data_IF_203564978031
#
_entry.id   IF_203564978031
#
_cell.length_a   1.000
_cell.length_b   1.000
_cell.length_c   1.000
_cell.angle_alpha   90.00
_cell.angle_beta   90.00
_cell.angle_gamma   90.00
#
_symmetry.space_group_name_H-M   'P 1'
#
loop_
_entity.id
_entity.type
_entity.pdbx_description
1 polymer ?
#
# COMPACT_ATOMS: atom_id res chain seq x y z
N UNK A 1 5.84 -11.24 -22.25
CA UNK A 1 4.37 -12.09 -22.32
C UNK A 1 3.37 -11.20 -21.87
N UNK A 2 2.58 -10.68 -22.49
CA UNK A 2 1.13 -9.72 -22.07
C UNK A 2 0.72 -11.08 -20.74
N UNK A 3 0.44 -10.54 -19.21
CA UNK A 3 0.17 -11.51 -18.45
C UNK A 3 -1.92 -11.60 -18.79
N UNK A 4 -2.02 -11.03 -19.39
CA UNK A 4 -3.73 -10.76 -19.92
C UNK A 4 -4.53 -10.48 -18.39
N UNK A 5 -3.84 -9.75 -17.30
CA UNK A 5 -4.64 -9.95 -15.83
C UNK A 5 -5.84 -8.77 -16.20
N UNK A 6 -6.96 -9.37 -15.84
CA UNK A 6 -8.10 -8.72 -15.98
C UNK A 6 -8.95 -8.69 -14.79
N UNK A 7 -8.53 -9.23 -13.75
CA UNK A 7 -9.43 -9.18 -12.29
C UNK A 7 -8.17 -10.23 -11.35
N UNK A 8 -8.35 -9.25 -10.27
CA UNK A 8 -7.56 -9.62 -9.05
C UNK A 8 -8.58 -9.79 -7.78
N UNK A 9 -8.35 -10.36 -6.95
CA UNK A 9 -9.37 -10.91 -5.75
C UNK A 9 -8.47 -10.99 -4.76
N UNK A 10 -8.61 -9.85 -3.42
CA UNK A 10 -7.20 -10.17 -2.10
C UNK A 10 -8.64 -10.99 -1.35
N UNK A 11 -7.75 -11.44 -0.81
CA UNK A 11 -8.16 -12.22 0.20
C UNK A 11 -7.33 -12.23 1.35
N UNK A 12 -7.88 -11.24 2.94
CA UNK A 12 -6.62 -10.70 4.01
C UNK A 12 -7.47 -11.25 5.31
N UNK A 13 -7.09 -11.85 6.15
CA UNK A 13 -7.22 -12.35 7.33
C UNK A 13 -6.26 -12.18 8.28
N UNK A 14 -6.49 -11.31 9.65
CA UNK A 14 -5.82 -10.43 10.28
C UNK A 14 -6.20 -10.43 11.99
N UNK A 15 -5.36 -9.77 12.49
CA UNK A 15 -5.74 -9.63 14.06
C UNK A 15 -4.48 -8.14 14.32
N UNK A 16 -5.45 -7.47 14.95
CA UNK A 16 -5.56 -6.40 15.85
C UNK A 16 -5.86 -6.09 16.93
N UNK A 17 -4.95 -5.50 17.59
CA UNK A 17 -4.68 -5.45 19.09
C UNK A 17 -4.58 -3.55 19.72
N UNK A 18 -5.35 -2.83 20.60
CA UNK A 18 -4.72 -1.74 21.26
C UNK A 18 -3.40 -2.20 22.21
N UNK A 19 -2.51 -1.97 22.48
CA UNK A 19 -1.43 -2.69 23.24
C UNK A 19 -1.43 -1.88 24.66
N UNK A 20 -1.45 -0.65 24.57
CA UNK A 20 -1.86 0.57 25.74
C UNK A 20 -3.06 1.55 24.62
N UNK A 21 -2.85 2.80 25.80
CA UNK A 21 -3.26 4.41 25.19
C UNK A 21 -2.56 4.71 23.91
N UNK A 22 -1.73 4.71 23.91
CA UNK A 22 -0.82 5.25 22.80
C UNK A 22 -0.84 3.77 21.82
N UNK A 23 -0.58 2.96 21.59
CA UNK A 23 0.24 2.06 20.94
C UNK A 23 -1.38 0.92 20.65
N UNK A 24 -1.15 0.51 19.15
CA UNK A 24 -1.91 -0.33 18.33
C UNK A 24 -1.00 -1.03 17.26
N UNK A 25 -1.38 -2.54 17.13
CA UNK A 25 -0.69 -3.13 16.08
C UNK A 25 -2.14 -3.95 15.33
N UNK A 26 -1.49 -4.13 14.42
CA UNK A 26 -2.07 -5.50 13.59
C UNK A 26 -1.24 -6.10 12.59
N UNK A 27 -1.30 -7.67 12.76
CA UNK A 27 -0.88 -8.66 11.74
C UNK A 27 -1.58 -9.31 10.79
N UNK A 28 -1.48 -9.22 9.41
CA UNK A 28 -2.29 -9.76 8.52
C UNK A 28 -1.53 -10.62 7.53
N UNK A 29 -2.41 -11.72 7.03
CA UNK A 29 -2.01 -12.25 5.72
C UNK A 29 -2.60 -12.00 4.69
N UNK A 30 -2.08 -11.47 3.37
CA UNK A 30 -2.92 -11.15 2.23
C UNK A 30 -2.48 -12.35 0.96
N UNK A 31 -3.50 -12.59 0.55
CA UNK A 31 -3.49 -13.50 -0.62
C UNK A 31 -4.18 -12.73 -1.79
N UNK A 32 -3.31 -12.35 -2.42
CA UNK A 32 -3.25 -12.11 -4.01
C UNK A 32 -4.02 -12.90 -5.10
N UNK A 33 -4.98 -13.03 -5.77
CA UNK A 33 -5.08 -14.43 -6.83
C UNK A 33 -5.45 -13.55 -8.45
N UNK A 34 -5.29 -14.13 -8.81
CA UNK A 34 -5.34 -13.61 -10.90
C UNK A 34 -5.89 -14.34 -11.43
N UNK A 35 -7.20 -14.65 -11.15
CA UNK A 35 -7.82 -16.48 -11.88
C UNK A 35 -8.23 -16.12 -13.02
N UNK A 36 -7.88 -14.90 -13.93
CA UNK A 36 -7.90 -15.23 -15.37
C UNK A 36 -6.93 -14.85 -16.49
N UNK A 37 -5.15 -15.01 -15.68
CA UNK A 37 -4.21 -15.38 -15.97
C UNK A 37 -3.48 -16.76 -16.98
N UNK A 38 -2.86 -16.42 -17.71
CA UNK A 38 -2.51 -17.55 -18.22
C UNK A 38 -1.04 -18.26 -17.82
N UNK A 39 -0.52 -17.29 -16.96
CA UNK A 39 0.59 -17.89 -15.63
C UNK A 39 0.27 -17.51 -14.63
N UNK A 40 0.77 -18.59 -13.50
CA UNK A 40 0.40 -17.92 -12.30
C UNK A 40 1.38 -17.19 -11.69
N UNK A 41 0.06 -16.03 -11.09
CA UNK A 41 0.92 -14.35 -10.43
C UNK A 41 0.35 -14.32 -9.35
N UNK A 42 0.01 -15.31 -8.46
CA UNK A 42 -0.66 -15.46 -7.14
C UNK A 42 0.18 -15.12 -6.22
N UNK A 43 0.41 -14.62 -5.23
CA UNK A 43 1.41 -14.28 -4.15
C UNK A 43 0.79 -13.99 -3.03
N UNK A 44 1.10 -14.26 -1.93
CA UNK A 44 0.81 -13.97 -0.26
C UNK A 44 1.69 -13.15 0.68
N UNK A 45 1.26 -12.04 1.36
CA UNK A 45 2.12 -11.90 1.91
C UNK A 45 1.62 -11.55 3.14
N UNK A 46 2.97 -11.23 3.96
CA UNK A 46 2.60 -11.16 5.32
C UNK A 46 3.13 -9.94 5.78
N UNK A 47 2.02 -9.48 6.53
CA UNK A 47 1.64 -7.83 7.20
C UNK A 47 1.80 -7.65 8.20
N UNK A 48 2.55 -6.52 9.00
CA UNK A 48 2.74 -6.04 10.35
C UNK A 48 2.21 -4.39 10.36
N UNK A 49 1.87 -4.02 10.70
CA UNK A 49 1.55 -2.63 11.32
C UNK A 49 1.81 -2.38 12.76
N UNK A 50 2.40 -0.88 13.16
CA UNK A 50 2.22 -0.36 14.40
C UNK A 50 2.20 0.87 14.40
N UNK A 51 1.02 1.71 15.15
CA UNK A 51 0.22 2.76 14.99
C UNK A 51 0.47 3.46 16.23
N UNK A 52 0.95 4.77 16.43
CA UNK A 52 1.08 5.80 17.58
C UNK A 52 -0.05 6.95 17.72
N UNK A 53 -0.29 6.77 18.76
CA UNK A 53 -1.78 7.79 19.10
C UNK A 53 -2.32 8.39 17.89
N UNK A 54 -2.72 6.69 17.12
CA UNK A 54 -3.71 6.89 16.32
C UNK A 54 -3.41 7.98 14.60
N UNK A 55 -2.56 8.53 14.85
CA UNK A 55 -1.93 9.75 13.93
C UNK A 55 -0.42 8.89 13.13
N UNK A 56 0.30 8.59 13.95
CA UNK A 56 1.67 7.95 12.88
C UNK A 56 1.54 6.43 12.91
N UNK A 57 2.11 6.15 11.42
CA UNK A 57 2.15 4.21 11.57
C UNK A 57 3.49 4.31 11.19
N UNK A 58 3.68 3.32 10.87
CA UNK A 58 4.91 1.92 10.60
C UNK A 58 4.67 0.96 10.36
N UNK A 59 4.71 0.42 9.03
CA UNK A 59 4.29 -0.81 8.19
C UNK A 59 5.38 -1.27 7.56
N UNK A 60 5.22 -3.03 7.54
CA UNK A 60 6.43 -3.97 6.99
C UNK A 60 5.14 -4.80 5.69
N UNK A 61 5.38 -5.49 5.22
CA UNK A 61 4.94 -6.31 4.76
C UNK A 61 6.38 -7.55 3.87
N UNK A 62 6.07 -8.36 3.92
CA UNK A 62 7.06 -9.48 3.23
C UNK A 62 6.25 -10.85 2.08
N UNK A 63 6.91 -11.01 1.32
CA UNK A 63 6.50 -12.49 0.62
C UNK A 63 7.82 -12.59 -0.02
N UNK A 64 8.04 -14.57 -0.02
CA UNK A 64 9.13 -14.81 -1.09
C UNK A 64 8.74 -14.71 -2.04
N UNK A 65 7.34 -14.65 -3.29
CA UNK A 65 6.90 -14.44 -3.96
C UNK A 65 6.11 -13.11 -4.57
N UNK A 66 7.52 -12.37 -4.03
CA UNK A 66 6.93 -10.76 -4.78
C UNK A 66 6.32 -10.47 -6.34
N UNK A 67 5.27 -9.83 -6.29
CA UNK A 67 4.49 -9.45 -7.11
C UNK A 67 4.32 -11.03 -8.18
N UNK A 68 4.59 -12.18 -7.47
CA UNK A 68 4.53 -13.19 -8.33
C UNK A 68 5.70 -13.78 -9.07
N UNK A 69 6.07 -13.09 -8.80
CA UNK A 69 8.12 -13.63 -9.19
C UNK A 69 8.34 -15.19 -7.80
N UNK A 70 9.11 -15.92 -7.72
CA UNK A 70 10.24 -17.12 -6.79
C UNK A 70 11.12 -16.20 -6.27
N UNK A 71 10.78 -15.34 -6.03
CA UNK A 71 11.37 -14.29 -5.40
C UNK A 71 11.36 -13.34 -4.34
N UNK A 72 11.74 -12.79 -3.26
CA UNK A 72 11.49 -12.30 -2.32
C UNK A 72 11.57 -10.64 -2.18
N UNK A 73 10.23 -10.43 -1.86
CA UNK A 73 10.49 -8.79 -1.65
C UNK A 73 9.61 -8.42 -0.40
N UNK A 74 10.36 -7.20 0.38
CA UNK A 74 9.68 -6.47 1.57
C UNK A 74 9.63 -5.24 1.39
N UNK A 75 8.27 -4.95 1.67
CA UNK A 75 7.79 -3.66 1.42
C UNK A 75 7.85 -2.58 3.07
N UNK A 76 8.18 -1.74 3.33
CA UNK A 76 8.20 -0.69 3.96
C UNK A 76 7.22 0.61 3.99
N UNK A 77 6.77 1.08 5.06
CA UNK A 77 6.33 2.52 4.91
C UNK A 77 5.72 2.84 6.62
N UNK A 78 6.27 4.46 6.25
CA UNK A 78 6.09 5.02 7.72
C UNK A 78 4.79 6.43 6.90
N UNK A 79 4.12 6.52 7.75
CA UNK A 79 2.94 8.01 7.62
C UNK A 79 2.46 8.57 8.62
N UNK A 80 2.13 9.79 8.63
CA UNK A 80 0.98 10.79 9.61
C UNK A 80 0.11 10.94 9.30
N UNK A 81 -1.00 11.27 9.89
CA UNK A 81 -2.16 11.86 9.68
C UNK A 81 -2.14 13.30 10.40
N UNK A 82 -2.82 14.19 10.16
CA UNK A 82 -2.61 15.91 10.58
C UNK A 82 -3.89 16.02 10.65
N UNK A 83 -4.80 15.63 11.92
CA UNK A 83 -6.14 16.41 11.93
C UNK A 83 -6.05 17.64 11.85
N UNK A 84 -6.76 18.69 10.74
CA UNK A 84 -6.20 20.52 10.72
C UNK A 84 -8.31 20.63 11.38
N UNK A 85 -9.18 20.04 11.00
CA UNK A 85 -10.20 19.96 12.11
C UNK A 85 -11.40 19.10 11.95
N UNK A 86 -12.30 19.37 12.62
CA UNK A 86 -13.54 17.90 12.54
C UNK A 86 -13.41 17.37 11.47
N UNK A 87 -13.53 17.86 10.19
CA UNK A 87 -14.04 17.50 8.74
C UNK A 87 -12.66 16.92 8.16
N UNK A 88 -11.64 17.75 8.57
CA UNK A 88 -10.53 17.59 7.66
C UNK A 88 -9.12 17.32 8.26
N UNK A 89 -8.67 16.54 7.29
CA UNK A 89 -7.10 15.95 8.09
C UNK A 89 -6.41 15.65 7.05
N UNK A 90 -5.10 16.16 6.70
CA UNK A 90 -3.83 15.68 6.03
C UNK A 90 -3.05 14.36 6.02
N UNK A 91 -2.95 13.22 5.36
CA UNK A 91 -2.51 12.29 5.11
C UNK A 91 -1.33 12.60 4.81
N UNK A 92 -0.03 11.80 5.17
CA UNK A 92 1.39 12.00 4.32
C UNK A 92 1.97 10.74 4.77
N UNK A 93 2.76 9.96 3.78
CA UNK A 93 3.50 8.45 3.93
C UNK A 93 4.82 8.87 3.11
N UNK A 94 5.12 7.93 3.06
CA UNK A 94 6.97 7.31 2.18
C UNK A 94 6.74 6.14 2.68
N UNK A 95 7.50 5.18 1.45
CA UNK A 95 7.91 3.63 1.65
C UNK A 95 8.68 3.18 0.51
N UNK A 96 9.32 2.36 0.74
CA UNK A 96 10.15 1.50 -0.05
C UNK A 96 9.84 0.30 -0.54
N UNK A 97 10.06 -0.41 -1.47
CA UNK A 97 9.97 -1.36 -1.54
C UNK A 97 11.33 -2.51 -1.90
N UNK A 98 11.49 -2.86 -1.06
CA UNK A 98 13.07 -4.14 -1.38
C UNK A 98 12.23 -5.30 -2.04
N UNK A 99 12.92 -5.41 -3.43
CA UNK A 99 13.07 -6.69 -3.91
C UNK A 99 13.82 -7.29 -4.08
N UNK A 100 14.39 -8.57 -4.96
CA UNK A 100 15.60 -9.02 -5.43
C UNK A 100 15.68 -8.97 -6.31
N UNK A 101 17.24 -8.98 -7.14
CA UNK A 101 17.47 -9.09 -8.34
C UNK A 101 16.97 -9.64 -9.53
N UNK A 102 16.32 -10.62 -8.45
CA UNK A 102 15.46 -11.79 -9.50
C UNK A 102 14.43 -11.39 -10.15
N UNK A 103 13.77 -10.26 -9.32
CA UNK A 103 12.23 -9.72 -9.54
C UNK A 103 12.66 -8.73 -10.38
N UNK A 104 13.39 -7.73 -10.29
CA UNK A 104 13.54 -6.48 -10.78
C UNK A 104 15.34 -5.64 -10.50
N UNK A 105 16.39 -5.58 -11.52
CA UNK A 105 17.39 -5.09 -11.36
C UNK A 105 17.95 -4.11 -11.02
N UNK A 106 16.92 -3.05 -10.19
CA UNK A 106 17.21 -1.95 -9.32
C UNK A 106 16.91 -1.86 -7.97
N UNK A 107 17.23 -3.08 -7.61
CA UNK A 107 17.26 -3.34 -5.79
C UNK A 107 15.48 -2.67 -5.20
N UNK A 108 15.00 -2.68 -6.17
CA UNK A 108 13.23 -1.76 -5.73
C UNK A 108 13.10 -0.64 -6.35
N UNK A 109 11.92 0.36 -5.28
CA UNK A 109 11.96 1.79 -6.06
C UNK A 109 10.72 2.04 -4.30
N UNK A 110 11.36 3.37 -4.74
CA UNK A 110 10.79 4.73 -3.66
C UNK A 110 9.23 5.10 -4.03
N UNK A 111 7.98 4.91 -2.92
CA UNK A 111 7.22 6.26 -3.57
C UNK A 111 6.20 6.63 -2.34
N UNK A 112 6.06 7.98 -3.00
CA UNK A 112 5.18 8.80 -1.25
C UNK A 112 4.20 9.08 -1.88
N UNK A 113 2.93 9.91 -0.93
CA UNK A 113 1.78 10.03 -0.76
C UNK A 113 1.63 11.51 0.13
N UNK A 114 1.09 11.94 -0.32
CA UNK A 114 0.09 13.95 0.06
C UNK A 114 -1.62 13.41 -0.16
N UNK A 115 -2.17 12.82 0.93
CA UNK A 115 -3.50 13.02 0.43
C UNK A 115 -4.18 14.68 1.57
N UNK A 116 -5.44 15.09 1.01
CA UNK A 116 -6.09 16.00 1.73
C UNK A 116 -7.42 14.70 1.73
N UNK A 117 -7.89 14.69 3.43
CA UNK A 117 -9.12 13.77 3.74
C UNK A 117 -10.39 14.73 3.72
N UNK A 118 -11.48 14.34 3.14
CA UNK A 118 -12.43 15.50 3.66
C UNK A 118 -13.99 14.70 4.04
N UNK A 119 -13.96 14.55 5.30
CA UNK A 119 -15.69 13.87 6.32
C UNK A 119 -16.59 14.83 5.89
N UNK A 120 -17.45 14.78 4.99
CA UNK A 120 -18.24 15.52 4.94
C UNK A 120 -20.20 15.52 4.93
N UNK A 121 -19.97 14.13 5.20
CA UNK A 121 -21.45 13.69 5.67
C UNK A 121 -21.68 11.84 6.35
N UNK A 122 -22.09 11.99 7.31
CA UNK A 122 -22.26 10.42 7.96
C UNK A 122 -21.31 9.95 7.87
N UNK A 123 -21.08 8.49 6.92
CA UNK A 123 -20.24 7.46 6.66
C UNK A 123 -19.14 7.43 5.61
N UNK A 124 -19.28 8.89 4.55
CA UNK A 124 -18.68 9.12 3.42
C UNK A 124 -17.45 10.49 3.59
N UNK A 125 -16.32 9.95 2.98
CA UNK A 125 -15.07 11.03 2.60
C UNK A 125 -14.43 10.76 1.34
N UNK A 126 -14.41 12.05 0.93
CA UNK A 126 -13.81 12.53 -0.06
C UNK A 126 -11.92 12.31 -0.01
N UNK A 127 -11.39 11.95 -0.47
CA UNK A 127 -10.21 11.75 -0.49
C UNK A 127 -9.65 12.37 -1.83
N UNK A 128 -8.52 13.28 -1.89
CA UNK A 128 -7.43 13.35 -3.24
C UNK A 128 -6.17 13.61 -2.74
N UNK A 129 -5.31 12.25 -3.44
CA UNK A 129 -4.10 11.49 -3.57
C UNK A 129 -3.10 12.37 -4.25
N UNK A 130 -2.25 13.05 -4.04
CA UNK A 130 -1.02 13.00 -4.78
C UNK A 130 0.18 12.00 -4.55
N UNK A 131 0.33 11.56 -5.29
CA UNK A 131 1.34 9.88 -5.35
C UNK A 131 2.81 10.66 -6.23
N UNK A 132 3.40 10.25 -5.74
CA UNK A 132 5.51 10.24 -6.94
C UNK A 132 5.80 8.87 -6.29
N UNK A 133 6.73 8.93 -7.40
CA UNK A 133 7.56 7.60 -7.50
C UNK A 133 8.97 7.77 -7.71
N UNK A 134 9.82 7.23 -7.13
CA UNK A 134 11.66 7.36 -7.59
C UNK A 134 11.36 7.18 -9.30
N UNK A 135 12.69 7.32 -9.66
CA UNK A 135 12.94 6.93 -11.34
C UNK A 135 13.07 5.14 -11.56
N UNK A 136 13.31 4.45 -10.38
CA UNK A 136 13.44 3.33 -10.13
C UNK A 136 12.03 2.45 -10.25
N UNK A 137 11.42 3.17 -9.83
CA UNK A 137 9.97 2.69 -9.83
C UNK A 137 9.41 2.67 -11.49
N UNK A 138 9.78 3.61 -12.33
CA UNK A 138 9.76 4.06 -13.80
C UNK A 138 10.25 2.64 -15.02
N UNK A 139 12.12 2.72 -14.08
CA UNK A 139 12.42 2.24 -15.05
C UNK A 139 11.74 -0.05 -14.87
N UNK A 140 10.82 -0.05 -13.54
CA UNK A 140 10.40 -1.39 -13.42
C UNK A 140 9.00 -1.50 -14.37
N UNK A 141 8.13 -0.29 -13.78
CA UNK A 141 6.69 -0.24 -14.47
C UNK A 141 6.79 0.42 -15.99
N UNK A 142 7.46 1.59 -16.25
CA UNK A 142 7.23 2.17 -17.48
C UNK A 142 6.67 3.48 -16.88
N UNK A 143 6.73 4.42 -17.48
CA UNK A 143 6.08 5.77 -17.25
C UNK A 143 4.69 5.78 -17.55
N UNK A 144 3.82 4.91 -17.88
CA UNK A 144 2.14 4.57 -18.29
C UNK A 144 1.77 4.53 -16.62
N UNK A 145 2.73 4.32 -15.69
CA UNK A 145 1.78 3.39 -14.69
C UNK A 145 3.40 3.97 -12.83
N UNK A 146 4.14 4.31 -13.23
CA UNK A 146 5.19 4.70 -12.45
C UNK A 146 5.17 6.86 -12.59
N UNK A 147 5.56 7.14 -11.75
CA UNK A 147 5.69 8.63 -11.65
C UNK A 147 4.66 9.65 -11.02
N UNK A 148 4.30 11.01 -10.89
CA UNK A 148 3.92 12.05 -10.21
C UNK A 148 1.79 11.36 -10.94
N UNK A 149 1.13 11.07 -9.65
CA UNK A 149 -0.33 10.87 -10.31
C UNK A 149 -1.29 11.35 -9.16
N UNK A 150 -2.04 11.78 -9.52
CA UNK A 150 -3.35 12.46 -8.99
C UNK A 150 -4.42 11.45 -9.07
N UNK A 151 -5.00 11.15 -7.49
CA UNK A 151 -6.16 10.15 -7.33
C UNK A 151 -7.75 10.73 -6.79
N UNK A 152 -8.57 10.54 -7.23
CA UNK A 152 -10.08 10.79 -6.34
C UNK A 152 -10.40 10.09 -6.07
N UNK A 153 -10.78 9.44 -4.65
CA UNK A 153 -11.77 8.57 -3.60
C UNK A 153 -12.81 9.23 -3.49
N UNK A 154 -14.23 8.51 -3.30
CA UNK A 154 -14.96 8.34 -2.24
C UNK A 154 -15.47 7.44 -1.61
N UNK A 155 -15.19 7.34 -0.20
CA UNK A 155 -15.04 6.34 0.45
C UNK A 155 -16.27 6.31 1.57
N UNK A 156 -16.74 5.08 1.74
CA UNK A 156 -17.87 4.75 3.20
C UNK A 156 -17.87 3.66 4.19
N UNK A 157 -17.79 4.00 5.10
CA UNK A 157 -17.44 3.70 6.17
C UNK A 157 -18.38 3.42 7.34
N UNK A 158 -18.88 1.75 7.01
CA UNK A 158 -19.93 1.76 8.20
C UNK A 158 -19.70 0.64 9.50
#
# INVERSE_FOLDING_TARGET
PETHASSELDFTIGWGKRVNEDWAMDINVLRYQYPSTAIDLNWTELNGTLTYRDNYWASVGHSNEALGYDAAGTYVQAGAKFPVNEAFRIEASVAHYFLDDEVVATEGYSHAQLSGVWAFKGPFELRLTVHATDSDATAIFGDDVAGSRVEAALQASF
#
